data_IF_623817429222
#
_entry.id   IF_623817429222
#
_cell.length_a   1.000
_cell.length_b   1.000
_cell.length_c   1.000
_cell.angle_alpha   90.00
_cell.angle_beta   90.00
_cell.angle_gamma   90.00
#
_symmetry.space_group_name_H-M   'P 1'
#
loop_
_entity.id
_entity.type
_entity.pdbx_description
1 polymer ?
#
# COMPACT_ATOMS: atom_id res chain seq x y z
N UNK A 1 -6.23 8.56 -6.56
CA UNK A 1 -6.06 7.31 -7.78
C UNK A 1 -6.19 8.44 -9.16
N UNK A 2 -5.49 8.11 -10.05
CA UNK A 2 -5.77 8.37 -11.54
C UNK A 2 -5.63 7.26 -12.31
N UNK A 3 -6.37 7.82 -13.45
CA UNK A 3 -5.96 6.48 -14.69
C UNK A 3 -5.42 7.02 -16.06
N UNK A 4 -4.02 6.79 -15.65
CA UNK A 4 -2.61 7.27 -16.51
C UNK A 4 -2.91 7.21 -17.92
N UNK A 5 -3.41 5.88 -18.19
CA UNK A 5 -3.95 5.57 -19.51
C UNK A 5 -5.11 4.46 -19.98
N UNK A 6 -5.72 3.83 -20.31
CA UNK A 6 -6.26 2.63 -20.61
C UNK A 6 -5.79 1.58 -20.25
N UNK A 7 -6.28 0.89 -19.52
CA UNK A 7 -5.11 -0.28 -18.71
C UNK A 7 -4.15 0.47 -17.94
N UNK A 8 -4.11 1.14 -17.25
CA UNK A 8 -3.00 1.76 -16.63
C UNK A 8 -3.21 2.83 -15.46
N UNK A 9 -3.32 2.53 -14.06
CA UNK A 9 -3.49 3.16 -13.11
C UNK A 9 -2.60 3.10 -11.73
N UNK A 10 -2.60 4.82 -11.25
CA UNK A 10 -1.66 4.64 -10.45
C UNK A 10 -2.92 5.07 -8.75
N UNK A 11 -2.09 4.37 -8.07
CA UNK A 11 -2.84 4.68 -6.38
C UNK A 11 -1.65 5.52 -5.89
N UNK A 12 -1.59 6.86 -5.26
CA UNK A 12 -0.98 7.20 -4.13
C UNK A 12 -1.71 7.12 -2.81
N UNK A 13 -1.24 6.47 -2.05
CA UNK A 13 -1.34 6.66 -0.01
C UNK A 13 -1.05 7.28 0.33
N UNK A 14 -1.75 7.86 1.69
CA UNK A 14 -1.31 9.04 2.79
C UNK A 14 0.07 7.45 3.50
N UNK A 15 1.00 7.24 3.32
CA UNK A 15 1.64 6.06 4.61
C UNK A 15 1.83 6.75 5.87
N UNK A 16 1.80 7.83 6.43
CA UNK A 16 1.31 8.73 7.57
C UNK A 16 0.70 8.14 8.42
N UNK A 17 -0.70 7.59 7.82
CA UNK A 17 -1.20 6.69 8.94
C UNK A 17 -0.66 5.25 9.07
N UNK A 18 0.48 5.36 8.79
CA UNK A 18 1.14 3.86 9.85
C UNK A 18 2.33 4.66 10.16
N UNK A 19 3.48 5.46 9.99
CA UNK A 19 4.17 5.86 10.40
C UNK A 19 4.01 5.75 12.25
N UNK A 20 5.35 5.87 12.74
CA UNK A 20 5.27 5.25 14.18
C UNK A 20 5.33 6.86 15.12
N UNK A 21 5.69 8.07 14.49
CA UNK A 21 5.89 9.09 14.88
C UNK A 21 4.56 9.83 14.76
N UNK A 22 3.71 9.57 13.84
CA UNK A 22 1.92 9.66 14.01
C UNK A 22 1.68 9.64 15.65
N UNK A 23 1.69 10.51 16.19
CA UNK A 23 1.16 10.55 17.58
C UNK A 23 -0.60 10.11 17.42
N UNK A 24 -1.70 10.42 16.60
CA UNK A 24 -2.60 10.34 16.54
C UNK A 24 -3.25 8.68 16.62
N UNK A 25 -2.37 7.82 16.07
CA UNK A 25 -2.55 6.76 15.92
C UNK A 25 -2.55 5.83 17.83
N UNK A 26 -2.34 6.33 18.83
CA UNK A 26 -2.72 6.26 20.43
C UNK A 26 -4.12 6.40 20.18
N UNK A 27 -5.17 7.06 19.41
CA UNK A 27 -6.56 7.65 20.22
C UNK A 27 -6.71 6.69 19.34
N UNK A 28 -6.76 6.30 17.75
CA UNK A 28 -7.20 5.49 16.92
C UNK A 28 -6.24 4.50 15.88
N UNK A 29 -5.87 3.68 15.55
CA UNK A 29 -5.26 2.85 14.75
C UNK A 29 -5.79 2.29 13.64
N UNK A 30 -7.16 1.67 13.98
CA UNK A 30 -8.74 0.95 13.49
C UNK A 30 -8.94 1.77 11.89
N UNK A 31 -7.69 0.93 10.84
CA UNK A 31 -7.70 1.50 9.28
C UNK A 31 -7.84 2.94 9.56
N UNK A 32 -6.99 4.09 9.43
CA UNK A 32 -7.46 5.24 9.92
C UNK A 32 -8.53 5.72 8.47
N UNK A 33 -8.78 6.49 8.40
CA UNK A 33 -9.79 7.51 7.38
C UNK A 33 -10.22 5.73 6.56
N UNK A 34 -10.45 4.83 6.77
CA UNK A 34 -10.60 3.52 5.64
C UNK A 34 -9.82 3.61 4.78
N UNK A 35 -8.76 3.60 4.90
CA UNK A 35 -7.72 3.62 3.76
C UNK A 35 -7.57 2.31 2.81
N UNK A 36 -6.93 1.47 3.89
CA UNK A 36 -6.84 -0.18 3.33
C UNK A 36 -8.44 -0.35 2.57
N UNK A 37 -9.24 -0.27 3.53
CA UNK A 37 -10.51 -1.24 2.86
C UNK A 37 -10.71 -0.14 1.49
N UNK A 38 -10.83 1.25 1.20
CA UNK A 38 -10.26 2.06 0.26
C UNK A 38 -9.43 1.39 -1.02
N UNK A 39 -8.46 1.08 -0.30
CA UNK A 39 -7.57 0.14 -1.71
C UNK A 39 -7.53 -1.14 -2.05
N UNK A 40 -8.26 -1.95 -1.48
CA UNK A 40 -9.04 -2.69 -1.50
C UNK A 40 -10.19 -2.62 -2.67
N UNK A 41 -10.75 -1.99 -2.32
CA UNK A 41 -12.21 -1.56 -3.21
C UNK A 41 -11.38 -0.95 -4.99
N UNK A 42 -10.39 -0.35 -4.58
CA UNK A 42 -9.71 0.62 -5.29
C UNK A 42 -8.72 -0.60 -6.29
N UNK A 43 -8.29 -2.04 -5.93
CA UNK A 43 -7.50 -2.90 -6.64
C UNK A 43 -8.84 -4.11 -7.06
N UNK A 44 -9.58 -4.22 -6.77
CA UNK A 44 -11.08 -4.63 -6.76
C UNK A 44 -11.12 -4.15 -8.46
N UNK A 45 -11.98 -2.73 -8.54
CA UNK A 45 -12.19 -2.27 -9.40
C UNK A 45 -11.20 -2.28 -10.57
N UNK A 46 -9.90 -2.11 -10.48
CA UNK A 46 -8.60 -2.20 -11.90
C UNK A 46 -8.44 -3.70 -12.04
N UNK A 47 -8.86 -4.95 -11.19
CA UNK A 47 -8.52 -6.30 -11.30
C UNK A 47 -9.84 -6.40 -12.66
N UNK A 48 -11.41 -5.78 -12.43
CA UNK A 48 -11.99 -5.95 -13.09
C UNK A 48 -11.81 -5.24 -14.28
N UNK A 49 -11.83 -4.43 -14.31
CA UNK A 49 -11.27 -3.35 -15.78
C UNK A 49 -9.88 -4.05 -16.24
N UNK A 50 -9.27 -4.92 -15.97
CA UNK A 50 -7.82 -5.18 -16.60
C UNK A 50 -6.92 -4.76 -16.68
N UNK A 51 -6.69 -3.47 -15.55
CA UNK A 51 -5.73 -2.57 -15.34
C UNK A 51 -4.66 -3.25 -14.35
N UNK A 52 -3.64 -2.68 -14.78
CA UNK A 52 -2.40 -2.44 -14.24
C UNK A 52 -2.34 -1.26 -13.30
N UNK A 53 -1.45 -1.63 -12.35
CA UNK A 53 -1.50 -0.21 -10.98
C UNK A 53 -0.10 -0.28 -10.40
N UNK A 54 0.53 0.88 -10.28
CA UNK A 54 1.25 1.18 -9.82
C UNK A 54 0.88 2.21 -8.38
N UNK A 55 1.38 1.63 -7.02
CA UNK A 55 1.08 2.10 -5.74
C UNK A 55 2.22 3.36 -5.60
N UNK A 56 2.10 4.55 -5.15
CA UNK A 56 2.77 5.03 -4.53
C UNK A 56 2.75 5.37 -3.19
N UNK A 57 3.78 5.27 -2.33
CA UNK A 57 3.63 5.50 -0.44
C UNK A 57 5.09 6.36 -0.48
N UNK A 58 4.92 6.97 0.79
CA UNK A 58 6.35 7.94 1.33
C UNK A 58 7.09 6.82 2.33
N UNK A 59 6.74 6.34 3.50
CA UNK A 59 6.88 5.48 4.91
C UNK A 59 6.32 4.02 4.06
N UNK A 60 7.57 2.93 3.39
CA UNK A 60 7.52 1.74 3.11
C UNK A 60 6.58 0.77 4.44
N UNK A 61 6.16 -0.08 3.42
CA UNK A 61 5.44 -0.84 4.71
C UNK A 61 6.06 -1.83 5.60
N UNK A 62 7.48 -2.05 5.32
CA UNK A 62 8.32 -2.59 5.90
C UNK A 62 9.63 -2.16 6.43
N UNK A 63 9.41 -0.79 6.19
CA UNK A 63 10.19 0.20 7.09
C UNK A 63 9.91 -0.36 8.68
N UNK A 64 11.05 -0.17 9.67
CA UNK A 64 10.58 -0.16 10.68
C UNK A 64 9.77 1.02 11.69
N UNK A 65 9.82 2.21 10.72
CA UNK A 65 8.98 3.00 11.35
C UNK A 65 7.60 3.20 10.98
N UNK A 66 7.18 2.28 9.99
CA UNK A 66 5.37 1.42 9.89
C UNK A 66 5.33 0.86 11.29
N UNK A 67 4.16 0.86 11.52
CA UNK A 67 3.55 0.16 12.66
C UNK A 67 2.80 -1.15 11.63
N UNK A 68 2.99 -1.78 12.64
CA UNK A 68 3.41 -3.48 12.74
C UNK A 68 1.93 -4.10 12.06
N UNK A 69 0.56 -3.18 12.86
CA UNK A 69 -0.77 -4.01 12.62
C UNK A 69 -1.05 -3.51 10.53
N UNK A 70 -0.74 -2.35 10.38
CA UNK A 70 -0.78 -1.56 9.28
C UNK A 70 -0.38 -2.48 8.31
N UNK A 71 1.01 -2.62 8.51
CA UNK A 71 1.99 -2.87 7.41
C UNK A 71 1.62 -4.17 7.39
N UNK A 72 1.47 -5.54 8.18
CA UNK A 72 0.45 -6.51 7.85
C UNK A 72 -0.33 -6.65 7.08
N UNK A 73 -1.55 -5.73 7.04
CA UNK A 73 -2.52 -5.88 6.66
C UNK A 73 -2.27 -5.14 5.20
N UNK A 74 -1.31 -4.72 4.60
CA UNK A 74 -1.06 -3.82 3.75
C UNK A 74 -0.48 -5.11 2.90
N UNK A 75 0.59 -6.07 3.58
CA UNK A 75 1.16 -7.08 2.36
C UNK A 75 0.08 -8.30 2.33
N UNK A 76 -0.71 -8.38 3.02
CA UNK A 76 -1.68 -9.10 2.55
C UNK A 76 -2.30 -8.53 1.31
N UNK A 77 -2.59 -6.91 1.47
CA UNK A 77 -3.50 -6.91 0.08
C UNK A 77 -2.65 -6.82 -1.18
N UNK A 78 -1.21 -6.47 -0.96
CA UNK A 78 -0.22 -6.38 -1.76
C UNK A 78 -0.13 -7.90 -2.36
N UNK A 79 -0.06 -8.49 -1.21
CA UNK A 79 -0.15 -10.19 -1.72
C UNK A 79 -1.42 -10.63 -2.70
N UNK A 80 -2.48 -10.67 -2.31
CA UNK A 80 -4.33 -11.28 -2.79
C UNK A 80 -3.70 -10.07 -4.61
N UNK A 81 -3.37 -8.97 -4.36
CA UNK A 81 -3.52 -8.23 -5.80
C UNK A 81 -1.99 -8.24 -6.61
N UNK A 82 -0.98 -9.48 -6.38
CA UNK A 82 -0.13 -8.98 -6.87
C UNK A 82 0.19 -9.25 -8.23
N UNK A 83 -0.94 -9.62 -8.83
CA UNK A 83 -1.24 -10.15 -10.31
C UNK A 83 -1.46 -8.60 -10.81
N UNK A 84 -2.28 -7.76 -9.95
CA UNK A 84 -2.78 -6.52 -11.10
C UNK A 84 -1.73 -5.41 -10.30
N UNK A 85 -0.99 -5.23 -9.19
CA UNK A 85 0.06 -4.42 -8.98
C UNK A 85 1.24 -4.73 -9.61
N UNK A 86 1.42 -4.13 -10.89
CA UNK A 86 2.82 -4.03 -11.12
C UNK A 86 4.16 -3.44 -11.29
N UNK A 87 3.95 -2.21 -9.77
CA UNK A 87 4.92 -1.85 -9.38
C UNK A 87 4.41 -1.14 -8.06
N UNK A 88 5.67 -0.88 -6.81
CA UNK A 88 5.41 -0.21 -5.84
C UNK A 88 6.94 0.74 -6.05
N UNK A 89 6.47 2.31 -5.15
CA UNK A 89 7.76 2.93 -5.19
C UNK A 89 7.17 3.03 -4.02
N UNK A 90 8.51 4.10 -3.12
CA UNK A 90 8.34 4.32 -1.87
C UNK A 90 9.65 5.31 -1.69
N UNK A 91 9.78 5.57 -0.26
CA UNK A 91 10.82 6.75 -0.01
C UNK A 91 11.39 6.59 1.39
N UNK A 92 11.20 8.14 2.43
CA UNK A 92 10.84 7.95 3.50
C UNK A 92 12.54 7.46 4.01
N UNK A 93 13.34 6.77 3.88
CA UNK A 93 14.84 6.10 4.02
C UNK A 93 15.86 6.77 3.97
N UNK A 94 15.54 7.45 2.84
CA UNK A 94 16.42 8.06 2.39
C UNK A 94 17.82 7.65 2.35
N UNK A 95 17.62 5.95 1.76
CA UNK A 95 18.16 5.12 1.30
C UNK A 95 18.19 4.63 -0.06
N UNK A 96 18.91 3.65 -0.82
CA UNK A 96 18.62 3.11 -1.78
C UNK A 96 18.55 1.57 -1.58
N UNK A 97 17.26 0.70 -0.91
CA UNK A 97 16.81 0.18 -0.72
C UNK A 97 15.99 -0.73 -1.37
N UNK A 98 15.47 -1.74 -0.89
CA UNK A 98 14.19 -2.79 -1.67
C UNK A 98 13.86 -3.85 -0.51
N UNK A 99 12.42 -3.43 -0.61
CA UNK A 99 11.22 -4.39 0.61
C UNK A 99 10.99 -5.45 -0.62
N UNK A 100 11.11 -7.07 -0.48
CA UNK A 100 9.94 -8.10 -0.88
C UNK A 100 9.01 -8.50 -0.06
N UNK A 101 8.08 -8.73 -0.86
CA UNK A 101 7.13 -8.98 -0.43
C UNK A 101 6.68 -10.93 -0.59
N UNK A 102 6.79 -11.86 0.23
CA UNK A 102 6.62 -12.73 -0.04
C UNK A 102 5.32 -13.83 -0.22
N UNK A 103 5.03 -14.43 -1.31
CA UNK A 103 3.61 -15.25 -0.75
C UNK A 103 3.36 -15.69 0.59
N UNK A 104 1.78 -16.14 1.10
CA UNK A 104 1.65 -16.72 2.01
C UNK A 104 1.30 -18.30 1.51
N UNK A 105 1.36 -18.68 0.13
CA UNK A 105 1.00 -20.50 -0.25
C UNK A 105 2.54 -20.55 -0.34
N UNK A 106 2.82 -21.94 0.05
CA UNK A 106 4.14 -22.62 0.04
C UNK A 106 4.32 -23.28 -1.68
#
# INVERSE_FOLDING_TARGET
TVLVKPGFRIIALNSNVCFNFNFWLFYDDFDPYGQLQWLINTLLYAETQKEKVHILTHVPSGDYTCVRNWGRQYAKIVNRFSHVISAQFTGHTHLDDTVIYYSHEN
#
